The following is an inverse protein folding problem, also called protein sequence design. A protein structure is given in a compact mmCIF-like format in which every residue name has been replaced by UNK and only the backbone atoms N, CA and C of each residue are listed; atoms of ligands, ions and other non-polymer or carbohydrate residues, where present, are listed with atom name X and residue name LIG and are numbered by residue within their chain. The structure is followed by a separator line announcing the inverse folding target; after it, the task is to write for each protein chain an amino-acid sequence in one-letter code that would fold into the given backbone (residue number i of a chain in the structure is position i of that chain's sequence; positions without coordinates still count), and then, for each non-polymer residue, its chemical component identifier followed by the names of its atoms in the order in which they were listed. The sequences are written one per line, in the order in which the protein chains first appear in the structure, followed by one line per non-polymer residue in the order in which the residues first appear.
data_IF_255176642697
#
_entry.id   IF_255176642697
#
_cell.length_a   1.000
_cell.length_b   1.000
_cell.length_c   1.000
_cell.angle_alpha   90.00
_cell.angle_beta   90.00
_cell.angle_gamma   90.00
#
_symmetry.space_group_name_H-M   'P 1'
#
loop_
_entity.id
_entity.type
_entity.pdbx_description
1 polymer ?
#
# COMPACT_ATOMS: atom_id res chain seq x y z
N UNK A 1 -22.91 33.59 8.79
CA UNK A 1 -21.35 32.34 9.56
C UNK A 1 -22.39 31.24 10.32
N UNK A 2 -22.29 30.19 9.98
CA UNK A 2 -22.89 29.00 10.94
C UNK A 2 -21.93 28.90 11.85
N UNK A 3 -22.33 29.00 13.18
CA UNK A 3 -21.52 28.63 14.11
C UNK A 3 -21.09 27.63 14.23
N UNK A 4 -20.04 27.09 13.91
CA UNK A 4 -19.54 25.79 14.00
C UNK A 4 -18.67 25.71 14.87
N UNK A 5 -18.95 23.93 15.14
CA UNK A 5 -18.83 23.67 16.81
C UNK A 5 -16.98 23.00 17.05
N UNK A 6 -16.34 23.46 15.40
CA UNK A 6 -14.53 22.65 15.23
C UNK A 6 -14.18 24.46 14.89
N UNK A 7 -12.72 23.78 14.30
CA UNK A 7 -11.91 24.90 14.34
C UNK A 7 -11.61 24.39 12.62
N UNK A 8 -11.13 24.97 11.81
CA UNK A 8 -10.56 24.48 10.51
C UNK A 8 -9.43 23.90 10.53
N UNK A 9 -8.69 23.85 11.37
CA UNK A 9 -7.68 22.49 11.51
C UNK A 9 -8.16 21.12 12.03
N UNK A 10 -9.26 21.20 13.28
CA UNK A 10 -9.98 20.19 13.38
C UNK A 10 -10.66 19.22 11.67
N UNK A 11 -11.38 20.60 11.15
CA UNK A 11 -11.84 20.13 10.27
C UNK A 11 -11.07 19.52 8.76
N UNK A 12 -10.34 19.71 9.00
CA UNK A 12 -9.27 19.84 7.65
C UNK A 12 -8.36 18.35 8.33
N UNK A 13 -8.20 18.14 9.36
CA UNK A 13 -7.75 16.95 10.08
C UNK A 13 -8.48 15.46 10.04
N UNK A 14 -9.93 16.38 10.47
CA UNK A 14 -11.44 15.13 9.92
C UNK A 14 -11.44 14.86 8.62
N UNK A 15 -11.65 15.45 7.91
CA UNK A 15 -11.43 14.82 6.41
C UNK A 15 -10.08 14.17 5.95
N UNK A 16 -9.28 14.51 6.20
CA UNK A 16 -8.13 13.55 6.08
C UNK A 16 -8.00 11.89 6.57
N UNK A 17 -8.80 11.86 7.72
CA UNK A 17 -9.01 10.74 8.31
C UNK A 17 -10.14 9.57 7.56
N UNK A 18 -10.86 10.91 6.98
CA UNK A 18 -12.16 10.30 5.73
C UNK A 18 -11.43 9.84 4.60
N UNK A 19 -10.39 10.81 4.18
CA UNK A 19 -9.88 9.88 2.64
C UNK A 19 -9.38 8.72 3.60
N UNK A 20 -8.61 8.65 4.42
CA UNK A 20 -8.43 7.05 5.00
C UNK A 20 -8.84 6.42 4.83
N UNK A 21 -10.10 6.34 5.44
CA UNK A 21 -11.28 5.54 5.59
C UNK A 21 -11.32 4.72 6.62
N UNK A 22 -10.71 4.88 7.70
CA UNK A 22 -10.92 3.71 8.40
C UNK A 22 -12.29 4.20 9.51
N UNK A 23 -13.41 2.66 9.75
CA UNK A 23 -14.38 3.28 10.32
C UNK A 23 -13.60 3.63 12.38
N UNK A 24 -14.44 3.40 12.86
CA UNK A 24 -14.40 4.04 14.44
C UNK A 24 -13.79 3.00 15.28
N UNK A 25 -14.01 1.83 14.98
CA UNK A 25 -13.80 0.82 16.31
C UNK A 25 -12.19 0.28 15.46
N UNK A 26 -11.64 0.64 14.40
CA UNK A 26 -10.49 0.30 13.29
C UNK A 26 -9.63 -0.42 14.29
N UNK A 27 -9.03 0.44 15.52
CA UNK A 27 -8.41 -0.13 16.45
C UNK A 27 -8.43 -1.31 17.25
N UNK A 28 -10.01 -1.32 17.57
CA UNK A 28 -10.12 -2.30 18.42
C UNK A 28 -11.35 -3.56 17.67
N UNK A 29 -11.98 -3.31 17.05
CA UNK A 29 -12.84 -4.58 15.86
C UNK A 29 -11.52 -4.93 15.02
N UNK A 30 -10.75 -4.72 14.37
CA UNK A 30 -9.75 -5.72 13.95
C UNK A 30 -8.03 -5.67 14.74
N UNK A 31 -7.85 -6.86 14.70
CA UNK A 31 -6.81 -7.30 15.44
C UNK A 31 -5.91 -8.00 14.18
N UNK A 32 -4.43 -8.13 13.87
CA UNK A 32 -3.77 -8.44 13.18
C UNK A 32 -3.45 -9.62 12.27
N UNK A 33 -4.14 -10.59 13.21
CA UNK A 33 -4.65 -12.12 12.75
C UNK A 33 -5.97 -12.04 12.40
N UNK A 34 -6.60 -11.12 12.48
CA UNK A 34 -7.89 -11.81 12.10
C UNK A 34 -8.26 -11.45 10.26
N UNK A 35 -9.55 -11.21 10.06
CA UNK A 35 -9.82 -11.40 8.81
C UNK A 35 -9.94 -9.62 8.33
N UNK A 36 -9.05 -9.35 8.63
CA UNK A 36 -9.01 -7.73 7.83
C UNK A 36 -9.16 -7.87 6.66
N UNK A 37 -8.34 -8.97 5.88
CA UNK A 37 -7.28 -8.89 4.22
C UNK A 37 -8.61 -9.23 3.29
N UNK A 38 -9.67 -10.31 4.35
CA UNK A 38 -10.82 -10.21 3.57
C UNK A 38 -12.19 -9.79 3.64
N UNK A 39 -12.09 -9.00 4.85
CA UNK A 39 -13.40 -8.06 4.70
C UNK A 39 -13.02 -6.53 4.98
N UNK A 40 -13.67 -5.59 4.64
CA UNK A 40 -13.80 -4.34 4.76
C UNK A 40 -14.54 -3.89 6.37
N UNK A 41 -15.38 -4.79 6.77
CA UNK A 41 -16.41 -4.54 8.08
C UNK A 41 -15.70 -6.12 8.95
N UNK A 42 -16.38 -5.45 10.09
CA UNK A 42 -16.19 -6.54 10.80
C UNK A 42 -17.80 -6.08 12.21
N UNK A 43 -18.06 -7.25 12.58
CA UNK A 43 -19.62 -6.79 13.68
C UNK A 43 -18.85 -6.66 14.65
N UNK A 44 -18.35 -5.27 15.58
CA UNK A 44 -17.70 -5.22 16.59
C UNK A 44 -18.34 -5.75 17.84
N UNK A 45 -19.79 -4.96 17.66
CA UNK A 45 -20.53 -5.08 18.81
C UNK A 45 -21.44 -6.59 18.91
N UNK A 46 -21.14 -6.97 17.92
CA UNK A 46 -21.98 -8.67 17.71
C UNK A 46 -23.65 -8.60 17.57
N UNK A 47 -24.53 -7.23 16.93
CA UNK A 47 -25.24 -6.86 16.96
C UNK A 47 -26.31 -8.03 15.84
N UNK A 48 -25.32 -7.92 14.62
CA UNK A 48 -25.52 -9.13 13.72
C UNK A 48 -26.04 -8.15 12.26
N UNK A 49 -25.00 -7.21 12.72
CA UNK A 49 -25.80 -5.92 11.56
C UNK A 49 -24.22 -5.04 11.18
N UNK A 50 -24.27 -4.19 10.47
CA UNK A 50 -22.86 -3.67 10.22
C UNK A 50 -23.27 -1.94 9.82
N UNK A 51 -22.71 -1.06 11.24
CA UNK A 51 -22.80 0.26 11.01
C UNK A 51 -21.34 0.45 9.98
N UNK A 52 -21.99 1.40 9.31
CA UNK A 52 -21.56 1.88 8.29
C UNK A 52 -20.18 3.17 8.65
N UNK A 53 -20.29 3.52 9.47
CA UNK A 53 -19.57 4.58 10.15
C UNK A 53 -18.40 4.39 11.40
N UNK A 54 -19.27 3.39 12.17
CA UNK A 54 -18.22 2.60 13.00
C UNK A 54 -17.44 1.15 12.72
N UNK A 55 -18.43 0.88 11.72
CA UNK A 55 -17.50 -0.79 11.69
C UNK A 55 -17.32 -1.32 10.16
N UNK A 56 -17.14 -0.01 9.07
CA UNK A 56 -17.11 -0.77 7.56
C UNK A 56 -15.86 0.28 7.37
N UNK A 57 -14.57 -0.09 6.64
CA UNK A 57 -13.34 0.62 6.27
C UNK A 57 -14.16 1.05 4.62
N UNK A 58 -12.78 1.81 4.09
CA UNK A 58 -13.45 1.94 2.51
C UNK A 58 -11.50 2.24 2.13
N UNK A 59 -11.46 2.05 1.16
CA UNK A 59 -10.00 3.10 0.70
C UNK A 59 -8.72 2.25 1.12
N UNK A 60 -7.89 3.36 1.42
CA UNK A 60 -6.76 3.50 2.09
C UNK A 60 -6.67 2.45 3.45
N UNK A 61 -8.12 2.40 4.17
CA UNK A 61 -7.43 1.59 5.24
C UNK A 61 -7.71 0.06 4.81
N UNK A 62 -8.47 -0.23 4.44
CA UNK A 62 -8.87 -1.47 3.62
C UNK A 62 -7.09 -1.97 3.08
N UNK A 63 -6.64 -0.97 2.30
CA UNK A 63 -5.07 -1.17 1.70
C UNK A 63 -4.25 -1.62 2.92
N UNK A 64 -4.13 -0.49 3.60
CA UNK A 64 -3.22 -0.77 5.04
C UNK A 64 -3.23 -1.99 5.56
N UNK A 65 -4.70 -2.60 6.08
CA UNK A 65 -5.05 -3.82 6.68
C UNK A 65 -4.50 -5.33 6.16
N UNK A 66 -4.21 -4.72 4.18
CA UNK A 66 -4.09 -5.95 3.75
C UNK A 66 -2.47 -5.89 3.97
N UNK A 67 -1.64 -5.04 4.04
CA UNK A 67 -0.34 -5.12 4.18
C UNK A 67 -0.06 -5.32 5.60
N UNK A 68 -0.80 -5.42 6.67
CA UNK A 68 -0.47 -5.53 8.10
C UNK A 68 0.43 -6.04 8.57
N UNK A 69 0.72 -5.75 9.72
CA UNK A 69 1.01 -7.20 10.60
C UNK A 69 0.60 -7.95 10.80
N UNK A 70 1.28 -9.36 10.79
CA UNK A 70 0.61 -10.54 10.42
C UNK A 70 1.80 -11.63 10.72
N UNK A 71 1.54 -13.12 10.85
CA UNK A 71 2.46 -14.13 11.18
C UNK A 71 2.69 -14.25 9.69
N UNK A 72 2.28 -13.97 8.74
CA UNK A 72 3.17 -14.51 7.23
C UNK A 72 2.68 -13.12 6.33
N UNK A 73 2.60 -12.03 6.91
CA UNK A 73 2.91 -10.94 6.33
C UNK A 73 3.83 -9.82 6.27
N UNK A 74 3.69 -8.71 6.02
CA UNK A 74 4.52 -7.34 7.08
C UNK A 74 4.95 -7.56 8.53
N UNK A 75 6.13 -6.66 8.50
CA UNK A 75 6.54 -6.78 10.26
C UNK A 75 5.96 -5.33 10.32
N UNK A 76 5.14 -4.51 10.03
CA UNK A 76 4.98 -3.41 10.50
C UNK A 76 3.37 -3.05 10.32
N UNK A 77 3.01 -2.58 11.55
CA UNK A 77 1.64 -2.40 11.77
C UNK A 77 0.83 -0.75 11.47
N UNK A 78 0.57 -1.18 10.30
CA UNK A 78 0.00 -0.50 9.73
C UNK A 78 -1.32 0.60 10.03
N UNK A 79 -2.34 -0.12 10.33
CA UNK A 79 -3.81 -0.01 10.74
C UNK A 79 -3.38 0.47 11.96
N UNK A 80 -2.95 0.22 13.34
CA UNK A 80 -2.51 0.93 14.62
C UNK A 80 -1.54 2.21 14.84
N UNK A 81 -0.75 2.14 13.45
CA UNK A 81 0.39 3.74 13.55
C UNK A 81 -0.52 4.51 13.23
N UNK A 82 -1.45 4.48 11.64
CA UNK A 82 -2.25 5.37 11.33
C UNK A 82 -3.23 5.81 11.96
N UNK A 83 -3.77 4.94 12.79
CA UNK A 83 -5.30 4.86 13.53
C UNK A 83 -4.96 5.80 14.35
N UNK A 84 -3.79 5.37 15.60
CA UNK A 84 -3.24 6.16 17.00
C UNK A 84 -3.04 7.57 16.55
N UNK A 85 -2.38 8.06 15.41
CA UNK A 85 -1.66 8.96 15.40
C UNK A 85 -3.01 9.94 14.70
N UNK A 86 -3.70 9.50 14.14
CA UNK A 86 -4.84 10.26 13.96
C UNK A 86 -6.02 10.99 15.21
N UNK A 87 -6.01 10.04 16.36
CA UNK A 87 -6.71 10.03 17.35
C UNK A 87 -5.85 10.98 18.11
N UNK A 88 -4.55 10.48 18.27
CA UNK A 88 -4.05 11.34 18.96
C UNK A 88 -3.34 12.76 18.29
N UNK A 89 -3.29 13.36 17.24
CA UNK A 89 -3.30 14.62 16.08
C UNK A 89 -4.74 15.08 16.83
N UNK A 90 -5.29 14.40 16.51
CA UNK A 90 -6.94 15.15 16.24
C UNK A 90 -6.96 15.50 17.80
N UNK A 91 -7.06 14.59 19.43
CA UNK A 91 -6.96 15.26 20.68
C UNK A 91 -5.83 16.49 20.89
N UNK A 92 -4.50 16.24 20.38
CA UNK A 92 -3.78 17.51 20.47
C UNK A 92 -4.74 18.76 19.92
N UNK A 93 -5.27 18.93 18.35
CA UNK A 93 -5.42 20.05 17.69
C UNK A 93 -6.64 20.65 18.68
N UNK A 94 -7.74 19.70 19.93
CA UNK A 94 -8.53 20.00 20.48
C UNK A 94 -7.93 20.52 21.84
N UNK A 95 -7.19 19.97 22.10
CA UNK A 95 -6.48 20.70 23.39
C UNK A 95 -5.77 22.04 22.93
N UNK A 96 -5.66 22.26 21.78
CA UNK A 96 -4.25 23.52 21.56
C UNK A 96 -3.38 23.17 21.76
N UNK A 97 -2.72 21.85 21.47
CA UNK A 97 -1.31 21.22 22.00
C UNK A 97 -0.18 22.28 21.00
N UNK A 98 0.76 22.28 21.42
CA UNK A 98 2.11 22.74 20.28
C UNK A 98 1.84 22.44 18.54
N UNK A 99 2.07 22.98 17.96
CA UNK A 99 2.40 22.96 16.49
C UNK A 99 3.22 21.70 16.05
N UNK A 100 4.28 21.60 16.69
CA UNK A 100 5.49 20.64 16.34
C UNK A 100 5.15 19.40 16.93
N UNK A 101 4.37 19.64 17.63
CA UNK A 101 3.77 17.61 18.81
C UNK A 101 2.59 17.29 17.67
N UNK A 102 1.98 18.52 17.27
CA UNK A 102 0.40 18.06 15.81
C UNK A 102 1.20 17.49 14.78
N UNK A 103 2.12 18.58 14.13
CA UNK A 103 2.89 18.20 13.06
C UNK A 103 3.44 16.36 12.98
N UNK A 104 4.09 16.45 14.37
CA UNK A 104 5.03 14.95 14.10
C UNK A 104 3.80 14.18 14.31
N UNK A 105 2.60 14.20 14.89
CA UNK A 105 1.58 13.40 14.19
C UNK A 105 1.33 12.89 13.00
N UNK A 106 1.29 13.70 12.30
CA UNK A 106 1.15 14.54 10.83
C UNK A 106 1.97 13.66 9.96
N UNK A 107 3.35 13.91 10.39
CA UNK A 107 4.12 13.10 9.90
C UNK A 107 4.40 11.67 9.73
N UNK A 108 3.71 10.83 11.29
CA UNK A 108 3.53 9.60 10.92
C UNK A 108 2.54 8.95 10.45
N UNK A 109 1.42 9.42 10.19
CA UNK A 109 -0.09 9.48 9.19
C UNK A 109 1.18 9.61 7.91
N UNK A 110 2.01 10.67 7.30
CA UNK A 110 2.21 10.48 5.64
C UNK A 110 3.07 9.61 5.40
N UNK A 111 4.00 9.56 6.58
CA UNK A 111 5.50 8.62 6.15
C UNK A 111 4.63 6.55 6.24
N UNK A 112 3.76 6.92 7.24
CA UNK A 112 3.22 5.29 6.92
C UNK A 112 2.52 5.30 5.96
N UNK A 113 1.18 6.29 5.77
CA UNK A 113 0.73 5.64 4.63
C UNK A 113 1.83 5.72 3.36
N UNK A 114 2.42 6.63 2.64
CA UNK A 114 3.42 6.21 1.58
C UNK A 114 4.33 4.80 1.64
N UNK A 115 4.55 4.48 3.19
CA UNK A 115 4.89 3.17 3.30
C UNK A 115 3.80 1.96 2.75
N UNK A 116 2.80 2.13 3.23
CA UNK A 116 1.57 1.77 2.61
C UNK A 116 1.25 1.50 1.32
N UNK A 117 1.24 2.68 0.13
CA UNK A 117 2.30 2.61 -1.06
C UNK A 117 2.80 1.31 -1.51
N UNK A 118 3.94 1.54 -0.79
CA UNK A 118 5.31 1.06 -1.12
C UNK A 118 4.89 -0.08 -1.00
N UNK A 119 4.45 -0.93 0.06
CA UNK A 119 4.13 -1.85 0.22
C UNK A 119 3.10 -2.64 -0.84
N UNK A 120 2.19 -2.16 -1.27
CA UNK A 120 1.20 -2.21 -2.24
C UNK A 120 2.44 -2.47 -3.47
N UNK A 121 3.14 -1.92 -4.05
CA UNK A 121 4.38 -1.61 -5.00
C UNK A 121 4.95 -3.09 -4.71
N UNK A 122 5.33 -3.33 -3.69
CA UNK A 122 6.27 -4.38 -3.36
C UNK A 122 5.10 -6.00 -3.67
N UNK A 123 4.47 -5.70 -2.88
CA UNK A 123 3.25 -6.96 -3.66
C UNK A 123 3.15 -6.82 -5.23
N UNK A 124 2.88 -5.97 -5.70
CA UNK A 124 2.39 -6.29 -7.12
C UNK A 124 3.89 -6.62 -8.05
N UNK A 125 4.90 -6.25 -7.72
CA UNK A 125 6.29 -6.75 -8.11
C UNK A 125 6.68 -8.52 -7.82
N UNK A 126 6.31 -8.95 -6.61
CA UNK A 126 6.09 -10.12 -6.65
C UNK A 126 5.12 -11.09 -7.11
N UNK A 127 4.08 -10.35 -6.86
CA UNK A 127 2.39 -11.00 -8.04
C UNK A 127 3.28 -11.23 -9.82
N UNK A 128 3.50 -9.87 -10.17
CA UNK A 128 4.38 -9.46 -11.47
C UNK A 128 5.11 -11.11 -12.24
N UNK A 129 6.21 -11.28 -11.01
CA UNK A 129 7.30 -11.61 -11.01
C UNK A 129 6.82 -13.19 -11.33
N UNK A 130 6.17 -13.57 -10.24
CA UNK A 130 5.26 -14.92 -10.26
C UNK A 130 4.11 -15.48 -11.30
N UNK A 131 3.61 -14.37 -12.14
CA UNK A 131 3.03 -14.55 -13.01
C UNK A 131 3.92 -14.92 -14.16
N UNK A 132 4.85 -14.20 -14.43
CA UNK A 132 6.14 -14.11 -15.46
C UNK A 132 6.50 -15.76 -15.55
N UNK A 133 7.00 -16.26 -14.39
CA UNK A 133 7.27 -17.19 -13.89
C UNK A 133 6.14 -18.70 -14.13
N UNK A 134 5.09 -18.40 -14.24
CA UNK A 134 4.03 -19.28 -14.35
C UNK A 134 3.57 -19.23 -15.97
N UNK A 135 3.59 -18.26 -16.45
CA UNK A 135 3.69 -18.16 -18.45
C UNK A 135 4.68 -18.62 -18.78
N UNK A 136 6.30 -18.45 -18.62
CA UNK A 136 7.06 -19.34 -19.00
C UNK A 136 7.19 -20.71 -19.04
N UNK A 137 6.20 -21.10 -17.32
CA UNK A 137 6.52 -22.45 -17.96
C UNK A 137 5.31 -23.12 -18.07
N UNK A 138 4.44 -22.48 -19.20
CA UNK A 138 3.64 -22.78 -20.16
C UNK A 138 4.26 -23.32 -21.16
N UNK A 139 5.57 -23.09 -21.68
CA UNK A 139 6.32 -23.10 -22.66
C UNK A 139 5.39 -22.45 -23.86
N UNK A 140 4.38 -21.68 -23.62
CA UNK A 140 3.60 -20.87 -25.25
C UNK A 140 4.13 -19.86 -25.43
N UNK A 141 5.29 -20.37 -26.42
CA UNK A 141 5.85 -18.64 -27.06
C UNK A 141 4.64 -17.89 -28.10
N UNK A 142 3.73 -18.40 -27.95
CA UNK A 142 2.85 -17.25 -28.82
C UNK A 142 2.04 -16.39 -28.38
N UNK A 143 2.03 -15.95 -26.43
CA UNK A 143 2.00 -15.11 -25.61
C UNK A 143 1.58 -13.89 -26.53
N UNK A 144 0.53 -13.23 -26.18
CA UNK A 144 0.98 -11.85 -26.95
C UNK A 144 -0.12 -10.49 -25.94
N UNK A 145 0.06 -9.47 -26.07
CA UNK A 145 -1.07 -8.54 -25.21
C UNK A 145 -2.12 -8.68 -25.48
N UNK A 146 -3.32 -8.77 -24.58
CA UNK A 146 -4.59 -8.41 -24.58
C UNK A 146 -5.07 -9.51 -24.96
N UNK A 147 -4.66 -10.78 -24.46
CA UNK A 147 -5.62 -12.15 -24.19
C UNK A 147 -5.85 -12.74 -22.99
N UNK A 148 -6.41 -13.70 -22.78
CA UNK A 148 -6.37 -14.21 -21.67
C UNK A 148 -5.72 -14.96 -20.94
N UNK A 149 -4.69 -15.09 -21.44
CA UNK A 149 -3.60 -15.78 -20.81
C UNK A 149 -3.19 -14.89 -20.18
N UNK A 150 -2.95 -13.75 -20.97
CA UNK A 150 -1.85 -12.70 -20.12
C UNK A 150 -2.37 -11.82 -19.46
N UNK A 151 -3.97 -11.37 -19.17
CA UNK A 151 -4.90 -10.82 -18.81
C UNK A 151 -4.20 -10.38 -17.04
N UNK A 152 -3.44 -11.76 -16.22
CA UNK A 152 -3.29 -11.33 -15.11
C UNK A 152 -1.82 -10.59 -15.09
N UNK A 153 -0.87 -11.06 -15.78
CA UNK A 153 0.23 -10.44 -16.21
C UNK A 153 0.22 -9.17 -16.22
N UNK A 154 -0.58 -8.90 -17.13
CA UNK A 154 -1.11 -7.19 -17.70
C UNK A 154 -1.77 -6.33 -16.12
N UNK A 155 -2.53 -6.89 -15.87
CA UNK A 155 -3.22 -6.26 -14.98
C UNK A 155 -2.08 -5.93 -13.46
N UNK A 156 -1.69 -6.76 -13.20
CA UNK A 156 -0.40 -6.69 -12.18
C UNK A 156 0.89 -5.91 -12.35
N UNK A 157 1.23 -5.75 -13.94
CA UNK A 157 2.09 -5.13 -14.28
C UNK A 157 1.70 -3.94 -13.93
N UNK A 158 0.45 -3.19 -14.41
CA UNK A 158 -0.05 -2.07 -14.64
C UNK A 158 -0.37 -1.72 -13.11
N UNK A 159 -0.94 -2.12 -12.22
CA UNK A 159 -0.36 -2.28 -10.63
C UNK A 159 0.62 -1.96 -9.94
N UNK A 160 1.49 -2.39 -10.35
CA UNK A 160 2.75 -2.39 -10.17
C UNK A 160 3.05 -1.05 -10.13
N UNK A 161 3.66 -0.35 -11.26
CA UNK A 161 3.56 0.55 -12.02
C UNK A 161 2.83 1.92 -11.84
N UNK A 162 1.31 1.62 -11.15
CA UNK A 162 0.84 2.26 -11.34
C UNK A 162 0.56 3.08 -9.70
N UNK A 163 1.06 1.91 -9.20
CA UNK A 163 1.48 2.41 -7.23
C UNK A 163 3.08 2.94 -7.36
N UNK A 164 3.61 2.59 -8.04
CA UNK A 164 4.72 3.26 -8.21
C UNK A 164 4.92 4.94 -8.60
N UNK A 165 4.51 5.31 -9.49
CA UNK A 165 4.15 6.06 -9.76
C UNK A 165 3.75 7.59 -8.91
N UNK A 166 2.35 6.89 -8.25
CA UNK A 166 1.95 7.39 -6.86
C UNK A 166 2.68 7.67 -5.67
N UNK A 167 4.15 7.09 -6.01
CA UNK A 167 5.08 7.77 -4.66
C UNK A 167 5.53 8.99 -5.24
N UNK A 168 5.86 9.38 -6.76
CA UNK A 168 6.24 10.69 -6.86
C UNK A 168 5.75 11.71 -6.58
N UNK A 169 4.45 11.89 -6.57
CA UNK A 169 3.23 12.76 -5.66
C UNK A 169 2.99 13.04 -4.25
N UNK A 170 3.95 12.74 -3.24
CA UNK A 170 4.11 12.79 -2.49
C UNK A 170 5.50 13.88 -2.11
N UNK A 171 4.78 15.88 -2.18
CA UNK A 171 5.93 16.35 -1.82
C UNK A 171 6.33 16.07 -0.41
N UNK A 172 5.99 15.73 0.72
CA UNK A 172 6.67 15.48 2.09
C UNK A 172 7.52 14.31 2.06
N UNK A 173 7.55 13.06 0.70
CA UNK A 173 8.03 12.12 0.97
C UNK A 173 9.48 12.18 1.22
N UNK A 174 10.15 11.30 2.21
CA UNK A 174 11.52 11.62 2.31
C UNK A 174 12.60 11.05 1.75
N UNK A 175 11.90 10.06 0.90
CA UNK A 175 12.28 9.18 -0.06
C UNK A 175 13.17 10.29 -1.15
N UNK A 176 13.99 9.95 -1.81
CA UNK A 176 14.84 10.36 -2.76
C UNK A 176 14.04 10.05 -4.24
N UNK A 177 13.65 10.73 -4.45
CA UNK A 177 12.90 10.67 -6.12
C UNK A 177 13.82 10.25 -7.02
N UNK A 178 15.38 10.50 -6.57
CA UNK A 178 16.10 9.55 -8.05
C UNK A 178 15.82 7.64 -7.79
N UNK A 179 16.05 7.03 -6.08
CA UNK A 179 15.25 6.12 -5.70
C UNK A 179 13.72 5.58 -6.42
N UNK A 180 12.54 6.14 -6.55
CA UNK A 180 11.42 6.41 -7.13
C UNK A 180 11.62 6.03 -8.92
N UNK A 181 12.47 7.25 -9.22
CA UNK A 181 12.58 6.60 -10.93
C UNK A 181 13.26 5.80 -11.19
N UNK A 182 14.69 4.81 -10.29
CA UNK A 182 15.37 3.55 -10.54
C UNK A 182 14.29 2.44 -10.42
N UNK A 183 13.39 2.27 -9.61
CA UNK A 183 12.41 1.51 -9.11
C UNK A 183 11.76 1.42 -10.52
N UNK A 184 10.95 2.43 -10.84
CA UNK A 184 10.13 2.74 -12.06
C UNK A 184 11.07 2.63 -13.35
N UNK A 185 12.10 2.86 -13.78
CA UNK A 185 13.52 2.44 -14.70
C UNK A 185 13.20 0.52 -14.87
N UNK A 186 13.35 0.58 -13.77
CA UNK A 186 13.34 -1.30 -13.57
C UNK A 186 11.94 -2.01 -13.96
N UNK A 187 11.12 -1.80 -13.81
CA UNK A 187 9.87 -1.67 -14.18
C UNK A 187 9.56 -1.84 -15.52
N UNK A 188 10.43 -0.67 -16.10
CA UNK A 188 10.28 -0.88 -17.67
C UNK A 188 8.99 0.19 -18.03
N UNK A 189 8.46 0.57 -19.30
CA UNK A 189 7.19 1.19 -19.87
C UNK A 189 6.30 0.20 -20.07
N UNK A 190 6.43 -0.73 -20.35
CA UNK A 190 5.64 -2.14 -20.98
C UNK A 190 5.45 -3.27 -20.82
N UNK A 191 4.90 -4.54 -20.21
CA UNK A 191 4.76 -5.77 -20.07
C UNK A 191 5.91 -5.77 -20.57
N UNK A 192 6.55 -7.17 -20.93
CA UNK A 192 7.55 -7.90 -21.37
C UNK A 192 6.84 -8.93 -22.03
N UNK A 193 7.19 -9.55 -23.23
CA UNK A 193 6.51 -10.76 -23.90
C UNK A 193 7.62 -11.34 -24.63
N UNK A 194 6.72 -13.14 -25.11
CA UNK A 194 8.34 -13.92 -26.03
C UNK A 194 8.74 -13.05 -27.09
N UNK A 195 9.92 -12.92 -27.24
CA UNK A 195 10.36 -12.73 -28.98
C UNK A 195 11.14 -14.00 -29.45
N UNK A 196 10.75 -13.79 -30.51
CA UNK A 196 10.85 -14.61 -31.82
C UNK A 196 11.39 -16.13 -31.28
N UNK A 197 9.94 -16.59 -30.46
CA UNK A 197 9.76 -18.37 -29.83
C UNK A 197 10.53 -18.62 -28.60
N UNK A 198 11.08 -17.48 -27.96
CA UNK A 198 11.74 -17.59 -26.65
C UNK A 198 11.16 -16.72 -25.82
N UNK A 199 11.55 -16.72 -24.74
CA UNK A 199 11.43 -16.17 -23.23
C UNK A 199 12.09 -15.69 -22.85
N UNK A 200 13.41 -15.11 -23.09
CA UNK A 200 14.01 -14.65 -22.82
C UNK A 200 14.64 -13.26 -21.98
N UNK A 201 14.02 -12.32 -22.96
CA UNK A 201 13.62 -11.39 -22.54
C UNK A 201 12.06 -10.93 -21.38
N UNK A 202 11.54 -11.96 -20.82
CA UNK A 202 10.28 -12.07 -19.85
C UNK A 202 11.35 -12.83 -18.58
N UNK A 203 12.17 -13.35 -18.94
CA UNK A 203 12.92 -13.88 -17.79
C UNK A 203 14.33 -13.08 -17.44
N UNK A 204 14.73 -12.39 -18.05
CA UNK A 204 15.30 -11.14 -18.13
C UNK A 204 14.39 -9.49 -17.03
N UNK A 205 13.41 -9.72 -17.38
CA UNK A 205 12.42 -9.19 -16.77
C UNK A 205 12.27 -9.42 -15.63
N UNK A 206 11.67 -10.57 -15.31
CA UNK A 206 11.54 -11.45 -13.90
C UNK A 206 12.54 -11.58 -12.61
N UNK A 207 14.23 -11.78 -13.88
CA UNK A 207 15.41 -11.55 -12.69
C UNK A 207 15.61 -10.37 -12.27
N UNK A 208 15.44 -9.05 -13.12
CA UNK A 208 15.46 -7.51 -12.60
C UNK A 208 14.20 -7.29 -12.03
N UNK A 209 13.33 -7.74 -11.68
CA UNK A 209 12.08 -7.53 -10.86
C UNK A 209 12.54 -8.05 -9.01
N UNK A 210 13.22 -9.47 -9.37
CA UNK A 210 13.78 -10.41 -8.21
C UNK A 210 14.90 -9.87 -7.98
N UNK A 211 15.90 -8.84 -8.59
CA UNK A 211 16.82 -8.26 -8.63
C UNK A 211 17.59 -8.14 -6.86
N UNK A 212 18.63 -7.99 -6.25
CA UNK A 212 19.40 -7.55 -4.78
C UNK A 212 18.86 -5.76 -5.27
N UNK A 213 19.39 -5.60 -6.40
CA UNK A 213 18.92 -4.00 -6.93
C UNK A 213 17.82 -3.84 -6.25
N UNK A 214 16.76 -3.86 -6.29
CA UNK A 214 15.09 -4.21 -6.10
C UNK A 214 15.22 -4.06 -4.68
N UNK A 215 15.56 -5.06 -4.14
CA UNK A 215 15.19 -5.27 -3.05
C UNK A 215 16.02 -4.12 -2.08
N UNK A 216 16.94 -3.79 -2.30
CA UNK A 216 17.86 -2.71 -1.91
C UNK A 216 16.73 -1.45 -1.65
N UNK A 217 16.77 -0.93 -3.22
CA UNK A 217 16.14 0.13 -2.70
C UNK A 217 14.54 0.18 -2.18
N UNK A 218 13.97 -1.12 -2.07
CA UNK A 218 12.63 -0.65 -1.21
C UNK A 218 12.96 -0.89 0.10
N UNK A 219 13.45 -1.72 0.52
CA UNK A 219 14.36 -1.69 1.96
C UNK A 219 14.93 -0.46 2.06
N UNK A 220 15.93 0.35 1.44
CA UNK A 220 16.49 1.55 1.82
C UNK A 220 15.51 2.87 1.68
N UNK A 221 14.59 2.49 0.73
CA UNK A 221 13.67 3.87 0.74
C UNK A 221 11.86 3.96 1.64
N UNK A 222 11.71 2.55 2.35
CA UNK A 222 10.66 2.41 2.65
C UNK A 222 10.88 1.81 4.30
N UNK A 223 11.95 1.33 4.73
CA UNK A 223 12.56 0.56 5.74
C UNK A 223 12.21 -0.89 5.92
N UNK A 224 12.08 -1.47 4.87
CA UNK A 224 11.14 -2.88 4.53
C UNK A 224 12.93 -3.86 5.17
N UNK A 225 11.97 -4.85 5.57
CA UNK A 225 12.56 -5.88 6.21
C UNK A 225 12.81 -6.95 4.81
N UNK A 226 13.81 -8.28 5.19
CA UNK A 226 14.02 -9.24 4.54
C UNK A 226 12.08 -10.11 4.60
N UNK A 227 11.28 -10.20 5.18
CA UNK A 227 10.18 -10.51 5.72
C UNK A 227 8.95 -9.49 4.67
N UNK A 228 9.23 -8.49 4.87
CA UNK A 228 8.47 -7.60 4.16
C UNK A 228 8.41 -7.65 2.34
N UNK A 229 10.18 -7.80 1.91
CA UNK A 229 10.22 -8.35 0.71
C UNK A 229 9.57 -9.27 0.26
N UNK A 230 9.47 -10.56 1.38
CA UNK A 230 9.09 -11.62 0.42
C UNK A 230 7.78 -11.52 0.89
N UNK A 231 7.19 -11.28 1.63
CA UNK A 231 5.67 -11.53 1.99
C UNK A 231 5.13 -10.27 1.22
N UNK A 232 4.82 -9.50 0.84
CA UNK A 232 4.38 -8.46 0.60
C UNK A 232 3.27 -8.74 -1.23
#
# INVERSE_FOLDING_TARGET
IRDRTYTAMEHHWDESFGYFGAALDYNTGYTDDNDRKSSPYYDSNGDGLIDFKTEYNIGWAVTAAKRDLCSDCGDYDYTKTIFDAYIKGRTMITNQEPLDQILAQRDIIMESWEKVVAAVTMHYINDTASEIKALIATGDASLKPGTSATANYEKYWGEMRGYAHGLLYNSFSKVPASNIARILEMMGTAPTYPESGNFTAMQAFHDLLKSSEMSTLMKQSFGFTDSDIANY
#
